data_IF_227852607402
#
_entry.id   IF_227852607402
#
_cell.length_a   1.000
_cell.length_b   1.000
_cell.length_c   1.000
_cell.angle_alpha   90.00
_cell.angle_beta   90.00
_cell.angle_gamma   90.00
#
_symmetry.space_group_name_H-M   'P 1'
#
loop_
_entity.id
_entity.type
_entity.pdbx_description
1 polymer ?
#
# COMPACT_ATOMS: atom_id res chain seq x y z
N UNK A 1 42.04 -45.85 -7.92
CA UNK A 1 41.14 -44.89 -8.02
C UNK A 1 39.93 -45.91 -6.99
N UNK A 2 40.33 -46.41 -5.84
CA UNK A 2 40.64 -45.86 -4.95
C UNK A 2 39.52 -44.70 -4.40
N UNK A 3 38.17 -45.27 -3.41
CA UNK A 3 38.11 -45.35 -1.82
C UNK A 3 37.57 -44.08 -1.61
N UNK A 4 36.40 -44.92 -0.92
CA UNK A 4 36.13 -44.24 0.15
C UNK A 4 34.80 -45.51 0.71
N UNK A 5 34.35 -46.24 1.16
CA UNK A 5 33.88 -46.74 2.21
C UNK A 5 34.42 -47.31 3.58
N UNK A 6 34.06 -46.43 4.61
CA UNK A 6 34.61 -46.81 6.18
C UNK A 6 33.60 -46.82 6.83
N UNK A 7 33.25 -47.94 7.42
CA UNK A 7 32.05 -48.28 8.11
C UNK A 7 32.39 -47.73 9.55
N UNK A 8 31.20 -47.93 10.54
CA UNK A 8 31.07 -47.20 11.35
C UNK A 8 30.94 -48.36 12.62
N UNK A 9 32.26 -48.13 13.67
CA UNK A 9 32.62 -49.58 14.75
C UNK A 9 31.61 -49.38 15.74
N UNK A 10 30.67 -50.48 15.76
CA UNK A 10 29.88 -51.11 16.89
C UNK A 10 30.59 -51.50 18.09
N UNK A 11 30.14 -50.79 19.70
CA UNK A 11 30.80 -51.65 20.86
C UNK A 11 29.02 -51.49 21.39
N UNK A 12 29.00 -53.06 22.23
CA UNK A 12 27.57 -53.33 22.62
C UNK A 12 27.90 -52.83 24.59
N UNK A 13 26.96 -53.25 25.20
CA UNK A 13 26.16 -53.50 26.37
C UNK A 13 28.15 -53.36 27.62
N UNK A 14 26.90 -52.92 28.81
CA UNK A 14 25.71 -53.88 29.56
C UNK A 14 25.90 -52.63 31.37
N UNK A 15 25.10 -52.75 31.92
CA UNK A 15 24.01 -53.41 32.47
C UNK A 15 22.83 -52.17 33.06
N UNK A 16 22.05 -52.51 33.14
CA UNK A 16 20.72 -52.58 34.41
C UNK A 16 20.72 -53.39 35.58
N UNK A 17 20.57 -52.69 36.51
CA UNK A 17 19.36 -52.72 37.41
C UNK A 17 19.19 -51.94 38.49
N UNK A 18 17.68 -51.41 38.57
CA UNK A 18 16.56 -51.77 39.11
C UNK A 18 15.45 -50.68 39.40
N UNK A 19 14.18 -50.50 39.34
CA UNK A 19 13.71 -50.13 40.35
C UNK A 19 12.52 -50.60 41.19
N UNK A 20 12.10 -50.01 42.51
CA UNK A 20 10.77 -49.88 42.62
C UNK A 20 9.92 -48.64 42.91
N UNK A 21 8.83 -48.90 42.20
CA UNK A 21 7.26 -48.34 42.72
C UNK A 21 7.29 -47.38 43.63
N UNK A 22 6.43 -46.80 42.97
CA UNK A 22 4.98 -45.55 43.66
C UNK A 22 5.15 -44.77 44.64
N UNK A 23 4.27 -43.76 44.29
CA UNK A 23 3.54 -42.37 45.38
C UNK A 23 3.99 -41.33 45.43
N UNK A 24 3.85 -40.48 45.72
CA UNK A 24 2.38 -39.59 45.51
C UNK A 24 1.91 -38.49 45.16
N UNK A 25 1.64 -37.46 44.60
CA UNK A 25 0.56 -36.21 45.14
C UNK A 25 1.54 -34.62 45.09
N UNK A 26 1.48 -34.06 43.91
CA UNK A 26 0.92 -32.50 43.56
C UNK A 26 1.22 -31.73 44.69
N UNK A 27 1.37 -30.40 44.72
CA UNK A 27 1.17 -29.09 43.63
C UNK A 27 2.68 -28.67 43.50
N UNK A 28 2.99 -27.41 42.21
CA UNK A 28 3.39 -26.05 42.47
C UNK A 28 4.74 -25.71 42.40
N UNK A 29 5.01 -25.30 41.07
CA UNK A 29 5.51 -24.21 40.76
C UNK A 29 5.55 -24.36 39.00
N UNK A 30 4.72 -23.07 38.64
CA UNK A 30 5.09 -23.23 36.97
C UNK A 30 5.73 -23.28 36.18
N UNK A 31 6.43 -23.38 35.06
CA UNK A 31 7.45 -23.12 34.63
C UNK A 31 6.96 -21.44 33.30
N UNK A 32 7.77 -20.55 34.16
CA UNK A 32 7.81 -19.13 33.17
C UNK A 32 7.72 -19.25 31.69
N UNK A 33 6.52 -19.50 31.32
CA UNK A 33 6.18 -19.06 29.30
C UNK A 33 6.84 -17.86 29.50
N UNK A 34 8.10 -17.88 28.87
CA UNK A 34 8.63 -16.23 28.42
C UNK A 34 7.61 -16.08 26.94
N UNK A 35 6.79 -15.11 27.39
CA UNK A 35 5.64 -14.49 26.11
C UNK A 35 6.45 -12.94 26.00
N UNK A 36 7.30 -12.83 25.54
CA UNK A 36 8.03 -12.10 23.79
C UNK A 36 7.25 -11.44 22.85
N UNK A 37 5.85 -11.52 23.24
CA UNK A 37 5.17 -10.80 22.25
C UNK A 37 4.18 -9.22 22.94
N UNK A 38 5.93 -8.39 22.47
CA UNK A 38 5.16 -7.39 22.69
C UNK A 38 6.87 -6.50 22.62
N UNK A 39 6.96 -6.56 21.20
CA UNK A 39 8.46 -5.20 21.20
C UNK A 39 8.01 -4.03 21.09
N UNK A 40 7.74 -3.51 21.66
CA UNK A 40 7.77 -1.84 22.03
C UNK A 40 8.82 -1.10 21.15
N UNK A 41 7.71 -1.29 19.55
CA UNK A 41 8.52 -0.14 18.51
C UNK A 41 8.54 1.05 18.38
N UNK A 42 9.76 1.46 19.71
CA UNK A 42 9.88 3.10 20.02
C UNK A 42 10.48 3.95 18.55
N UNK A 43 11.39 3.25 17.72
CA UNK A 43 12.14 3.61 17.21
C UNK A 43 12.04 3.16 15.35
N UNK A 44 11.70 4.24 14.25
CA UNK A 44 11.87 4.37 12.90
C UNK A 44 12.59 2.90 12.54
N UNK A 45 13.63 3.02 12.94
CA UNK A 45 14.88 1.99 12.28
C UNK A 45 14.34 0.34 13.21
N UNK A 46 13.68 0.45 13.86
CA UNK A 46 12.84 -0.86 14.22
C UNK A 46 11.36 -1.33 13.89
N UNK A 47 10.92 -0.20 13.36
CA UNK A 47 9.86 -0.30 12.22
C UNK A 47 10.53 -1.19 10.82
N UNK A 48 11.63 -0.73 10.36
CA UNK A 48 12.51 -1.29 9.61
C UNK A 48 12.86 -2.13 9.48
N UNK A 49 13.58 -2.55 10.45
CA UNK A 49 13.89 -4.09 10.68
C UNK A 49 12.70 -4.93 10.86
N UNK A 50 12.22 -4.53 11.68
CA UNK A 50 10.67 -5.47 11.52
C UNK A 50 9.86 -6.08 10.40
N UNK A 51 9.99 -4.76 9.59
CA UNK A 51 9.68 -5.07 7.92
C UNK A 51 10.24 -6.05 7.20
N UNK A 52 11.44 -5.56 7.34
CA UNK A 52 12.29 -6.39 6.57
C UNK A 52 12.47 -7.73 6.82
N UNK A 53 12.07 -7.81 8.27
CA UNK A 53 12.10 -9.54 8.99
C UNK A 53 10.75 -10.07 8.39
N UNK A 54 9.52 -9.79 7.04
CA UNK A 54 8.55 -10.07 7.53
C UNK A 54 8.01 -11.01 8.29
N UNK A 55 7.35 -9.79 8.92
CA UNK A 55 7.01 -10.75 10.35
C UNK A 55 5.73 -11.31 10.84
N UNK A 56 5.34 -11.85 11.57
CA UNK A 56 3.61 -12.24 11.68
C UNK A 56 2.73 -11.54 11.34
N UNK A 57 1.36 -12.14 10.75
CA UNK A 57 0.45 -11.01 10.66
C UNK A 57 -0.13 -9.86 11.94
N UNK A 58 0.10 -10.57 13.03
CA UNK A 58 -0.77 -9.53 14.23
C UNK A 58 0.83 -8.56 14.53
N UNK A 59 2.09 -9.21 14.29
CA UNK A 59 2.93 -8.35 14.35
C UNK A 59 3.01 -7.32 13.27
N UNK A 60 2.71 -7.40 12.36
CA UNK A 60 2.50 -6.46 11.01
C UNK A 60 1.31 -5.65 11.67
N UNK A 61 0.31 -6.00 11.88
CA UNK A 61 -0.92 -5.02 12.13
C UNK A 61 -0.32 -3.99 13.67
N UNK A 62 0.48 -4.26 14.44
CA UNK A 62 0.81 -3.70 15.40
C UNK A 62 1.92 -2.58 14.76
N UNK A 63 2.47 -2.94 14.11
CA UNK A 63 3.84 -2.13 13.38
C UNK A 63 2.78 -1.42 12.30
N UNK A 64 2.04 -1.49 11.75
CA UNK A 64 0.84 -0.78 10.99
C UNK A 64 0.60 0.12 11.66
N UNK A 65 -0.45 -0.22 12.90
CA UNK A 65 -1.12 0.88 13.95
C UNK A 65 0.52 1.68 14.88
N UNK A 66 1.08 1.47 14.81
CA UNK A 66 2.48 2.06 15.38
C UNK A 66 3.00 3.12 14.14
N UNK A 67 2.40 3.23 13.47
CA UNK A 67 2.91 4.01 12.02
C UNK A 67 1.78 4.96 11.94
N UNK A 68 0.77 4.38 12.40
CA UNK A 68 -0.36 5.46 12.08
C UNK A 68 -1.06 6.16 13.32
N UNK A 69 -1.09 6.06 14.35
CA UNK A 69 -1.69 5.92 15.69
C UNK A 69 -1.14 5.77 16.90
N UNK A 70 0.00 5.08 17.06
CA UNK A 70 0.80 4.67 17.97
C UNK A 70 2.25 5.57 18.53
N UNK A 71 3.16 4.91 19.50
CA UNK A 71 4.27 5.04 19.82
C UNK A 71 4.86 5.65 18.82
N UNK A 72 5.25 5.34 17.59
CA UNK A 72 5.87 6.40 16.73
C UNK A 72 5.24 7.72 15.84
N UNK A 73 3.67 7.59 16.35
CA UNK A 73 2.90 8.66 15.51
C UNK A 73 3.46 10.06 16.79
N UNK A 74 3.46 9.48 17.88
CA UNK A 74 3.83 10.20 18.95
C UNK A 74 5.19 10.78 19.17
N UNK A 75 5.92 10.15 18.80
CA UNK A 75 7.40 10.66 18.52
C UNK A 75 7.44 12.19 17.30
N UNK A 76 6.56 12.30 16.93
CA UNK A 76 5.94 13.03 15.88
C UNK A 76 6.75 12.86 14.02
N UNK A 77 7.80 11.32 14.34
CA UNK A 77 7.13 10.87 12.94
C UNK A 77 5.78 10.33 12.36
N UNK A 78 5.71 10.62 10.94
CA UNK A 78 4.76 10.01 10.12
C UNK A 78 4.84 9.95 8.95
N UNK A 79 4.48 8.67 8.29
CA UNK A 79 4.58 8.09 7.64
C UNK A 79 4.35 8.84 5.67
N UNK A 80 3.33 9.77 6.17
CA UNK A 80 2.92 10.29 4.97
C UNK A 80 3.77 11.98 4.41
N UNK A 81 4.81 12.18 5.80
CA UNK A 81 5.57 13.22 5.87
C UNK A 81 6.81 13.04 4.88
N UNK A 82 6.84 13.89 3.56
CA UNK A 82 8.34 13.63 2.83
C UNK A 82 9.78 13.74 3.71
N UNK A 83 9.89 12.51 4.32
CA UNK A 83 11.65 12.41 4.56
C UNK A 83 12.21 11.13 4.33
N UNK A 84 13.43 11.03 4.31
CA UNK A 84 14.46 9.95 3.94
C UNK A 84 13.46 8.51 4.66
N UNK A 85 13.20 8.30 6.03
CA UNK A 85 13.08 7.50 7.05
C UNK A 85 11.59 7.12 6.80
N UNK A 86 10.50 8.06 6.11
CA UNK A 86 9.73 7.96 5.61
C UNK A 86 9.44 6.83 3.99
N UNK A 87 9.97 7.29 3.31
CA UNK A 87 10.97 6.79 1.94
C UNK A 87 11.09 5.73 2.05
N UNK A 88 12.46 5.42 2.91
CA UNK A 88 12.64 4.13 3.15
C UNK A 88 11.00 2.90 3.77
N UNK A 89 10.68 3.69 4.98
CA UNK A 89 9.35 2.72 5.08
C UNK A 89 8.69 2.27 3.61
N UNK A 90 7.74 3.18 3.41
CA UNK A 90 7.48 3.10 2.08
C UNK A 90 7.63 1.86 1.11
N UNK A 91 9.18 2.65 0.84
CA UNK A 91 9.28 1.26 0.19
C UNK A 91 9.67 -0.18 0.74
N UNK A 92 9.84 -0.31 1.64
CA UNK A 92 9.62 -1.63 2.54
C UNK A 92 8.36 -2.32 2.13
N UNK A 93 7.29 -1.21 2.18
CA UNK A 93 5.90 -2.02 2.48
C UNK A 93 5.73 -2.23 1.10
N UNK A 94 5.91 -1.32 -0.19
CA UNK A 94 5.72 -1.80 -1.32
C UNK A 94 6.17 -3.10 -1.88
N UNK A 95 7.69 -3.11 -1.74
CA UNK A 95 8.54 -3.96 -2.39
C UNK A 95 8.52 -5.69 -1.52
N UNK A 96 8.23 -5.36 -0.16
CA UNK A 96 8.39 -6.84 0.64
C UNK A 96 6.84 -6.84 1.45
N UNK A 97 5.88 -6.06 1.76
CA UNK A 97 4.99 -6.24 2.70
C UNK A 97 3.67 -6.10 1.92
N UNK A 98 3.32 -5.88 0.04
CA UNK A 98 2.61 -5.40 -0.73
C UNK A 98 2.06 -6.93 -1.17
N UNK A 99 3.44 -7.33 -1.97
CA UNK A 99 3.54 -8.61 -2.60
C UNK A 99 2.77 -9.45 -1.55
N UNK A 100 3.40 -10.27 -0.25
CA UNK A 100 3.37 -11.23 0.63
C UNK A 100 1.80 -11.41 1.13
N UNK A 101 1.50 -9.48 1.69
CA UNK A 101 0.53 -9.49 2.49
C UNK A 101 -0.52 -8.89 2.19
N UNK A 102 -0.90 -8.90 0.60
CA UNK A 102 -2.07 -8.25 0.06
C UNK A 102 -3.21 -9.06 0.11
N UNK A 103 -3.03 -10.60 -0.07
CA UNK A 103 -4.51 -11.56 0.05
C UNK A 103 -4.78 -11.66 1.09
N UNK A 104 -3.68 -11.85 1.86
CA UNK A 104 -4.06 -12.03 3.50
C UNK A 104 -5.33 -10.51 4.02
N UNK A 105 -4.52 -9.24 4.09
CA UNK A 105 -4.83 -8.48 3.98
C UNK A 105 -6.48 -8.06 3.52
N UNK A 106 -6.92 -8.59 2.26
CA UNK A 106 -8.23 -8.46 1.65
C UNK A 106 -9.11 -9.47 2.28
N UNK A 107 -8.60 -10.63 2.25
CA UNK A 107 -9.75 -12.06 2.48
C UNK A 107 -10.08 -11.03 4.44
N UNK A 108 -9.07 -11.02 4.91
CA UNK A 108 -9.61 -10.25 6.40
C UNK A 108 -10.77 -9.37 6.62
N UNK A 109 -10.21 -8.31 5.30
CA UNK A 109 -11.53 -7.36 5.24
C UNK A 109 -12.90 -7.90 4.59
N UNK A 110 -12.75 -9.32 3.76
CA UNK A 110 -13.72 -9.59 3.35
C UNK A 110 -14.96 -10.15 4.53
N UNK A 111 -14.03 -10.97 5.08
CA UNK A 111 -14.59 -11.81 5.95
C UNK A 111 -15.21 -10.90 7.25
N UNK A 112 -14.72 -10.42 8.10
CA UNK A 112 -14.74 -9.35 9.05
C UNK A 112 -15.68 -8.21 8.65
N UNK A 113 -16.47 -8.17 7.38
CA UNK A 113 -17.12 -6.70 7.56
C UNK A 113 -18.80 -7.34 7.58
N UNK A 114 -18.92 -8.98 8.27
CA UNK A 114 -20.19 -9.22 8.85
C UNK A 114 -20.14 -8.84 10.40
N UNK A 115 -18.84 -8.86 10.79
CA UNK A 115 -19.10 -9.28 12.34
C UNK A 115 -18.76 -8.35 13.28
N UNK A 116 -18.09 -6.84 12.77
CA UNK A 116 -17.25 -5.84 13.73
C UNK A 116 -18.53 -4.91 14.36
N UNK A 117 -17.43 -4.17 15.67
CA UNK A 117 -17.94 -3.54 15.86
C UNK A 117 -17.99 -2.19 15.27
N UNK A 118 -18.54 -1.11 15.40
CA UNK A 118 -18.49 0.31 14.85
C UNK A 118 -17.51 0.98 14.74
N UNK A 119 -16.33 0.18 15.58
CA UNK A 119 -15.20 1.12 15.57
C UNK A 119 -13.84 0.69 15.16
N UNK A 120 -13.83 -0.35 14.96
CA UNK A 120 -12.26 -1.70 14.07
C UNK A 120 -12.13 -1.08 13.04
N UNK A 121 -11.19 -0.04 12.67
CA UNK A 121 -11.16 0.23 11.27
C UNK A 121 -9.92 -1.25 10.61
N UNK A 122 -10.80 -1.46 9.71
CA UNK A 122 -9.93 -2.77 8.92
C UNK A 122 -8.73 -2.64 8.90
N UNK A 123 -8.39 -3.67 8.99
CA UNK A 123 -6.70 -3.62 8.61
C UNK A 123 -5.75 -3.20 7.43
N UNK A 124 -6.30 -3.77 6.15
CA UNK A 124 -6.15 -3.10 5.13
C UNK A 124 -5.83 -0.96 4.95
N UNK A 125 -6.83 -1.12 5.99
CA UNK A 125 -6.96 0.25 5.28
C UNK A 125 -5.83 1.01 6.42
N UNK A 126 -5.29 0.14 7.00
CA UNK A 126 -4.46 0.83 8.00
C UNK A 126 -2.86 0.69 7.07
N UNK A 127 -2.24 -0.07 6.12
CA UNK A 127 -1.62 -0.24 4.87
C UNK A 127 -1.52 0.73 3.98
N UNK A 128 -3.31 1.25 3.85
CA UNK A 128 -3.24 1.60 2.49
C UNK A 128 -3.35 3.35 2.75
N UNK A 129 -3.68 3.79 4.44
CA UNK A 129 -3.18 5.21 4.76
C UNK A 129 -1.91 5.38 4.80
N UNK A 130 -0.87 4.22 4.84
CA UNK A 130 1.17 4.43 5.05
C UNK A 130 1.07 4.93 3.33
N UNK A 131 0.13 4.26 2.24
CA UNK A 131 0.62 4.38 1.34
C UNK A 131 0.06 5.57 0.52
N UNK A 132 -1.46 6.35 1.33
CA UNK A 132 -2.20 7.72 0.69
C UNK A 132 -1.41 8.86 0.80
N UNK A 133 -0.07 8.70 -0.03
CA UNK A 133 0.49 10.05 0.13
C UNK A 133 1.13 10.07 -1.34
N UNK A 134 1.68 10.81 -1.64
CA UNK A 134 2.62 11.27 -3.46
C UNK A 134 3.55 10.09 -3.02
N UNK A 135 4.65 10.26 -2.17
CA UNK A 135 5.64 9.43 -2.10
C UNK A 135 5.30 7.81 -2.18
N UNK A 136 4.08 7.49 -1.42
CA UNK A 136 3.84 6.22 -1.28
C UNK A 136 3.06 5.55 -2.70
N UNK A 137 2.11 6.94 -3.50
CA UNK A 137 1.53 6.40 -4.58
C UNK A 137 3.21 6.14 -5.36
N UNK A 138 4.14 6.93 -5.58
CA UNK A 138 5.00 7.10 -6.66
C UNK A 138 5.97 5.95 -6.23
N UNK A 139 6.42 5.16 -5.16
CA UNK A 139 6.57 4.14 -4.86
C UNK A 139 5.93 2.98 -5.57
N UNK A 140 4.97 2.76 -5.50
CA UNK A 140 3.66 1.70 -5.88
C UNK A 140 4.23 1.67 -7.58
N UNK A 141 3.88 2.96 -8.14
CA UNK A 141 4.66 3.50 -9.96
C UNK A 141 6.18 2.93 -9.91
N UNK A 142 6.66 3.48 -9.62
CA UNK A 142 8.52 2.87 -9.39
C UNK A 142 8.54 1.82 -9.19
N UNK A 143 8.19 0.90 -8.21
CA UNK A 143 7.28 -0.82 -8.46
C UNK A 143 7.65 -1.46 -9.76
N UNK A 144 6.01 -0.48 -10.47
CA UNK A 144 5.04 -1.71 -11.42
C UNK A 144 5.98 -0.97 -12.89
N UNK A 145 6.47 -0.03 -13.03
CA UNK A 145 7.48 0.43 -13.85
C UNK A 145 9.14 -0.19 -14.22
N UNK A 146 9.50 -0.82 -12.69
CA UNK A 146 10.45 -1.51 -12.75
C UNK A 146 10.17 -3.09 -13.27
N UNK A 147 8.88 -3.61 -13.02
CA UNK A 147 8.29 -4.88 -13.35
C UNK A 147 7.71 -4.87 -14.62
N UNK A 148 7.43 -3.92 -15.56
CA UNK A 148 6.80 -3.75 -16.72
C UNK A 148 8.45 -3.88 -17.75
N UNK A 149 9.49 -3.16 -16.95
CA UNK A 149 10.89 -3.09 -18.02
C UNK A 149 11.21 -4.46 -17.61
N UNK A 150 11.21 -5.37 -16.55
CA UNK A 150 11.86 -6.94 -16.36
C UNK A 150 10.52 -7.94 -17.34
N UNK A 151 9.71 -7.50 -17.72
CA UNK A 151 8.46 -8.06 -18.78
C UNK A 151 8.98 -8.16 -19.75
N UNK A 152 9.59 -7.05 -20.08
CA UNK A 152 10.25 -6.56 -21.98
C UNK A 152 11.55 -6.88 -22.11
N UNK A 153 12.03 -6.90 -20.94
CA UNK A 153 13.77 -8.05 -20.91
C UNK A 153 13.69 -9.36 -20.74
N UNK A 154 12.75 -9.52 -20.90
CA UNK A 154 12.75 -11.42 -20.46
C UNK A 154 12.43 -12.19 -22.27
N UNK A 155 13.46 -12.89 -22.15
CA UNK A 155 12.96 -13.56 -23.43
C UNK A 155 10.89 -14.30 -23.63
N UNK A 156 11.05 -13.67 -25.13
CA UNK A 156 9.13 -14.07 -25.41
C UNK A 156 8.80 -15.10 -25.17
N UNK A 157 9.95 -16.24 -25.04
CA UNK A 157 8.43 -17.73 -24.35
C UNK A 157 9.21 -17.83 -23.03
N UNK A 158 9.74 -17.25 -22.06
CA UNK A 158 9.37 -17.43 -20.60
C UNK A 158 8.65 -17.08 -19.99
N UNK A 159 7.58 -17.65 -19.46
CA UNK A 159 6.39 -17.25 -19.01
C UNK A 159 6.89 -17.11 -17.53
N UNK A 160 6.70 -15.93 -16.78
CA UNK A 160 7.13 -15.12 -15.94
C UNK A 160 5.72 -14.84 -14.54
N UNK A 161 4.77 -16.14 -14.30
CA UNK A 161 3.37 -15.55 -13.71
C UNK A 161 4.10 -14.93 -12.48
N UNK A 162 5.23 -14.83 -12.02
CA UNK A 162 5.45 -14.15 -10.85
C UNK A 162 4.99 -12.47 -10.99
N UNK A 163 5.82 -12.08 -11.83
CA UNK A 163 5.66 -10.90 -12.82
C UNK A 163 4.19 -10.30 -12.49
N UNK A 164 3.30 -11.22 -13.60
CA UNK A 164 1.94 -11.20 -13.47
C UNK A 164 1.12 -10.80 -12.02
N UNK A 165 1.88 -11.66 -11.38
CA UNK A 165 0.71 -11.80 -10.02
C UNK A 165 1.40 -10.53 -9.09
N UNK A 166 2.14 -9.87 -9.54
CA UNK A 166 3.05 -8.88 -8.57
C UNK A 166 2.74 -7.55 -9.01
N UNK A 167 2.40 -7.31 -10.67
CA UNK A 167 2.04 -6.44 -11.34
C UNK A 167 0.03 -6.06 -11.05
N UNK A 168 -0.31 -7.71 -10.66
CA UNK A 168 -1.82 -7.23 -10.62
C UNK A 168 -1.78 -6.45 -9.05
N UNK A 169 -1.40 -7.53 -8.05
CA UNK A 169 -1.37 -6.77 -6.48
C UNK A 169 -1.00 -5.37 -6.82
N UNK A 170 -0.08 -4.61 -7.52
CA UNK A 170 0.15 -3.39 -7.35
C UNK A 170 -1.10 -2.70 -8.23
N UNK A 171 -1.39 -3.12 -9.45
CA UNK A 171 -2.24 -2.59 -9.67
C UNK A 171 -3.75 -2.25 -8.46
N UNK A 172 -4.00 -2.98 -7.86
CA UNK A 172 -5.10 -3.33 -6.94
C UNK A 172 -4.85 -2.34 -5.64
N UNK A 173 -3.37 -2.40 -5.37
CA UNK A 173 -3.46 -1.28 -4.58
C UNK A 173 -3.50 0.20 -4.93
N UNK A 174 -3.50 0.58 -6.02
CA UNK A 174 -3.56 1.61 -6.35
C UNK A 174 -4.53 1.59 -6.59
N UNK A 175 -6.11 0.88 -7.09
CA UNK A 175 -7.27 0.95 -7.16
C UNK A 175 -7.62 1.13 -5.72
N UNK A 176 -7.32 0.60 -5.05
CA UNK A 176 -7.54 0.71 -3.33
C UNK A 176 -7.44 1.84 -2.80
N UNK A 177 -6.05 2.80 -2.80
CA UNK A 177 -5.61 3.57 -2.11
C UNK A 177 -6.54 4.45 -2.61
N UNK A 178 -6.83 5.15 -4.22
CA UNK A 178 -7.53 6.10 -4.60
C UNK A 178 -9.23 5.59 -4.86
N UNK A 179 -9.47 4.51 -4.55
CA UNK A 179 -10.85 4.11 -4.40
C UNK A 179 -11.70 4.85 -4.15
N UNK A 180 -12.21 6.13 -3.11
CA UNK A 180 -12.88 6.86 -3.04
C UNK A 180 -13.22 8.26 -3.43
N UNK A 181 -14.12 9.28 -3.93
CA UNK A 181 -13.79 10.61 -4.40
C UNK A 181 -12.97 11.62 -3.40
N UNK A 182 -12.90 11.40 -2.19
CA UNK A 182 -11.92 11.75 -0.92
C UNK A 182 -11.04 11.38 -0.58
N UNK A 183 -10.88 10.55 -1.38
CA UNK A 183 -8.65 9.76 -1.75
C UNK A 183 -8.49 10.97 -2.33
N UNK A 184 -8.25 11.68 -3.13
CA UNK A 184 -7.44 12.58 -3.73
C UNK A 184 -6.93 13.66 -2.83
N UNK A 185 -8.10 14.45 -2.30
CA UNK A 185 -7.98 15.42 -1.37
C UNK A 185 -7.22 15.17 -0.05
N UNK A 186 -7.31 13.99 0.59
CA UNK A 186 -6.57 13.14 1.67
C UNK A 186 -5.41 12.51 1.50
N UNK A 187 -4.94 12.34 -0.39
CA UNK A 187 -3.50 12.08 -0.37
C UNK A 187 -2.91 13.43 -0.39
N UNK A 188 -2.91 14.68 -1.05
CA UNK A 188 -2.79 15.63 -1.03
C UNK A 188 -2.71 16.32 0.37
N UNK A 189 -3.48 15.93 1.29
CA UNK A 189 -3.03 16.79 2.49
C UNK A 189 -2.11 15.64 3.32
N UNK A 190 -2.03 14.72 3.50
CA UNK A 190 -1.08 14.03 4.42
C UNK A 190 0.56 14.70 3.51
N UNK A 191 0.44 14.17 1.84
CA UNK A 191 1.70 14.79 1.52
C UNK A 191 2.27 15.97 1.53
N UNK A 192 1.41 17.13 1.80
CA UNK A 192 1.72 18.19 2.51
C UNK A 192 1.67 18.76 3.14
N UNK A 193 1.44 18.12 4.77
CA UNK A 193 1.22 18.37 5.94
C UNK A 193 2.84 18.39 6.27
N UNK A 194 2.76 19.56 6.89
CA UNK A 194 4.50 19.82 7.59
C UNK A 194 5.06 20.54 6.58
N UNK A 195 4.45 20.56 5.12
CA UNK A 195 5.25 21.98 4.11
C UNK A 195 4.78 23.12 4.54
N UNK A 196 5.62 23.43 5.31
CA UNK A 196 4.70 24.92 5.88
C UNK A 196 5.32 26.38 4.95
N UNK A 197 6.12 26.08 4.16
CA UNK A 197 6.50 27.23 3.06
C UNK A 197 6.22 26.66 1.76
N UNK A 198 5.83 27.44 1.20
CA UNK A 198 4.90 27.69 -0.05
C UNK A 198 6.60 27.08 -1.76
N UNK A 199 7.67 27.51 -0.82
CA UNK A 199 8.67 26.72 -1.52
C UNK A 199 9.13 25.51 -1.49
N UNK A 200 8.39 24.66 -0.65
CA UNK A 200 8.88 23.26 -0.15
C UNK A 200 7.06 22.66 -1.01
N UNK A 201 6.18 22.93 -0.36
CA UNK A 201 4.26 22.64 -0.83
C UNK A 201 4.85 23.03 -2.40
N UNK A 202 5.79 23.88 -3.46
CA UNK A 202 5.35 23.75 -4.84
C UNK A 202 6.11 22.70 -5.30
N UNK A 203 7.00 21.88 -5.04
CA UNK A 203 7.47 20.41 -6.14
C UNK A 203 6.80 19.60 -5.57
N UNK A 204 5.90 19.49 -4.55
CA UNK A 204 5.35 18.20 -3.90
C UNK A 204 3.59 18.74 -5.10
N UNK A 205 3.40 19.98 -5.19
CA UNK A 205 2.24 20.02 -5.52
C UNK A 205 2.56 20.02 -6.97
N UNK A 206 3.35 20.27 -8.21
CA UNK A 206 3.83 19.92 -8.84
C UNK A 206 4.11 18.02 -9.50
N UNK A 207 4.49 17.47 -8.84
CA UNK A 207 4.79 15.97 -8.78
C UNK A 207 3.10 15.34 -8.43
N UNK A 208 2.88 15.59 -7.22
CA UNK A 208 1.08 15.37 -7.35
C UNK A 208 0.17 15.92 -8.40
N UNK A 209 0.19 16.76 -8.48
CA UNK A 209 -0.50 17.05 -10.48
C UNK A 209 0.53 16.42 -11.83
N UNK A 210 1.28 15.88 -11.82
CA UNK A 210 1.69 14.99 -12.77
C UNK A 210 1.37 13.88 -12.95
N UNK A 211 1.05 13.37 -11.10
CA UNK A 211 1.02 11.97 -11.27
C UNK A 211 -0.07 11.73 -11.74
N UNK A 212 -1.42 12.66 -10.85
CA UNK A 212 -2.69 12.36 -10.96
C UNK A 212 -3.40 13.12 -12.42
N UNK A 213 -2.80 14.24 -12.58
CA UNK A 213 -3.75 14.86 -13.67
C UNK A 213 -2.52 14.92 -14.78
N UNK A 214 -1.55 15.09 -15.11
CA UNK A 214 -0.26 14.70 -15.97
C UNK A 214 -0.69 13.14 -16.89
N UNK A 215 -1.30 12.37 -16.27
CA UNK A 215 -1.64 11.26 -16.84
C UNK A 215 -0.39 10.29 -16.77
N UNK A 216 0.79 10.47 -15.93
CA UNK A 216 1.75 9.12 -15.32
C UNK A 216 1.34 7.97 -14.91
N UNK A 217 -0.03 8.04 -13.65
CA UNK A 217 -0.32 6.97 -13.28
C UNK A 217 -1.41 6.49 -13.92
N UNK A 218 -2.24 6.71 -14.99
CA UNK A 218 -3.03 5.77 -15.79
C UNK A 218 -2.13 5.35 -16.84
N UNK A 219 -0.82 6.09 -17.35
CA UNK A 219 -0.47 5.56 -18.25
C UNK A 219 0.69 4.08 -17.68
N UNK A 220 1.10 4.58 -17.18
CA UNK A 220 1.48 3.49 -16.31
C UNK A 220 0.70 1.95 -15.72
N UNK A 221 -0.65 2.43 -14.97
CA UNK A 221 -1.21 1.68 -15.28
C UNK A 221 -2.28 0.72 -16.10
N UNK A 222 -2.17 1.08 -17.20
CA UNK A 222 -2.85 0.39 -18.68
C UNK A 222 -1.70 -0.17 -19.05
N UNK A 223 -0.59 0.55 -18.93
CA UNK A 223 0.64 -0.89 -19.57
C UNK A 223 0.66 -1.82 -18.49
N UNK A 224 1.09 -1.65 -17.18
CA UNK A 224 0.52 -2.52 -15.90
C UNK A 224 -0.05 -3.43 -16.73
N UNK A 225 -1.56 -3.53 -17.34
CA UNK A 225 -2.55 -4.16 -16.58
C UNK A 225 -2.53 -5.02 -18.29
N UNK A 226 -1.76 -3.89 -19.48
CA UNK A 226 -1.41 -5.24 -20.44
C UNK A 226 -1.14 -6.63 -20.32
N UNK A 227 0.27 -6.16 -19.69
CA UNK A 227 0.74 -7.22 -19.26
C UNK A 227 0.34 -8.18 -17.84
N UNK A 228 -0.44 -7.85 -17.17
CA UNK A 228 -1.00 -8.50 -16.45
C UNK A 228 -2.70 -9.61 -16.66
N UNK A 229 -2.91 -8.91 -17.76
CA UNK A 229 -4.44 -9.39 -18.61
C UNK A 229 -4.34 -9.18 -19.84
N UNK A 230 -3.57 -10.01 -20.13
CA UNK A 230 -3.04 -10.50 -21.52
C UNK A 230 -4.60 -10.49 -22.34
N UNK A 231 -5.43 -11.22 -21.93
CA UNK A 231 -6.96 -11.30 -22.15
C UNK A 231 -7.52 -10.49 -22.26
N UNK A 232 -7.51 -9.53 -21.43
CA UNK A 232 -8.61 -8.73 -21.33
C UNK A 232 -9.38 -9.06 -20.34
N UNK A 233 -9.54 -9.90 -19.83
CA UNK A 233 -10.76 -10.48 -19.38
C UNK A 233 -11.60 -9.26 -18.18
N UNK A 234 -12.65 -9.38 -18.37
CA UNK A 234 -13.58 -8.13 -17.78
C UNK A 234 -13.23 -8.31 -16.10
N UNK A 235 -13.23 -9.34 -15.51
CA UNK A 235 -12.63 -9.78 -14.23
C UNK A 235 -11.42 -8.82 -13.74
N UNK A 236 -10.68 -8.63 -14.30
CA UNK A 236 -9.24 -8.66 -13.89
C UNK A 236 -9.61 -6.70 -14.30
N UNK A 237 -9.99 -5.96 -15.20
CA UNK A 237 -10.06 -5.04 -15.31
C UNK A 237 -9.97 -3.62 -14.48
N UNK A 238 -9.12 -3.33 -14.05
CA UNK A 238 -9.11 -2.43 -12.87
C UNK A 238 -9.09 -0.92 -13.39
N UNK A 239 -10.33 0.27 -13.15
CA UNK A 239 -10.56 1.23 -13.17
C UNK A 239 -9.26 2.21 -13.49
N UNK A 240 -8.57 2.00 -12.47
CA UNK A 240 -7.25 2.71 -12.58
C UNK A 240 -6.68 2.54 -13.90
N UNK A 241 -6.57 1.92 -14.28
CA UNK A 241 -6.37 1.38 -15.65
C UNK A 241 -7.24 1.52 -17.11
N UNK A 242 -7.97 1.70 -16.85
CA UNK A 242 -9.21 2.37 -17.34
C UNK A 242 -9.23 3.76 -17.89
N UNK A 243 -8.65 4.72 -18.82
CA UNK A 243 -9.09 5.99 -19.31
C UNK A 243 -10.29 6.91 -18.65
N UNK A 244 -11.28 6.22 -19.26
CA UNK A 244 -12.86 6.96 -19.34
C UNK A 244 -12.67 6.47 -17.36
N UNK A 245 -12.93 5.67 -17.00
CA UNK A 245 -13.49 5.44 -15.95
C UNK A 245 -12.05 6.18 -14.44
N UNK A 246 -10.74 6.09 -14.79
CA UNK A 246 -10.09 6.59 -14.17
C UNK A 246 -10.32 8.66 -14.51
N UNK A 247 -10.62 9.16 -15.75
CA UNK A 247 -11.24 10.28 -16.09
C UNK A 247 -12.60 10.78 -14.88
N UNK A 248 -13.54 9.55 -14.75
CA UNK A 248 -14.56 9.71 -14.44
C UNK A 248 -14.15 9.65 -12.65
N UNK A 249 -14.09 9.07 -12.09
CA UNK A 249 -13.08 8.98 -10.90
C UNK A 249 -12.47 10.44 -10.72
N UNK A 250 -11.77 10.96 -11.15
CA UNK A 250 -10.79 12.23 -11.20
C UNK A 250 -11.77 13.52 -11.30
N UNK A 251 -12.73 13.29 -12.34
CA UNK A 251 -13.74 14.23 -12.24
C UNK A 251 -14.42 14.77 -10.63
N UNK A 252 -15.09 13.24 -10.50
CA UNK A 252 -15.96 13.22 -9.12
C UNK A 252 -14.97 13.60 -7.93
N UNK A 253 -13.39 13.49 -7.68
CA UNK A 253 -13.07 13.44 -7.00
C UNK A 253 -12.51 15.04 -6.72
N UNK A 254 -12.36 15.90 -7.84
CA UNK A 254 -12.45 17.28 -7.59
C UNK A 254 -13.28 17.76 -7.14
N UNK A 255 -14.76 17.66 -7.98
CA UNK A 255 -15.86 18.32 -7.15
C UNK A 255 -15.62 18.20 -5.36
N UNK A 256 -15.54 17.21 -5.28
CA UNK A 256 -15.64 16.45 -3.86
C UNK A 256 -14.13 17.55 -3.09
N UNK A 257 -13.53 17.72 -3.68
CA UNK A 257 -12.22 18.70 -3.13
C UNK A 257 -12.75 19.72 -3.46
N UNK A 258 -13.06 20.63 -3.88
CA UNK A 258 -13.75 21.93 -4.58
C UNK A 258 -14.59 22.18 -3.74
N UNK A 259 -15.12 21.37 -2.91
CA UNK A 259 -16.78 21.45 -2.30
C UNK A 259 -16.65 21.29 -0.33
N UNK A 260 -14.83 20.74 -0.73
CA UNK A 260 -14.24 20.78 1.27
C UNK A 260 -14.02 22.20 1.67
N UNK A 261 -13.54 22.17 2.68
CA UNK A 261 -13.14 23.69 2.94
C UNK A 261 -11.31 23.29 3.36
N UNK A 262 -11.04 24.05 1.86
CA UNK A 262 -9.62 23.90 1.62
C UNK A 262 -9.63 25.41 1.62
N UNK A 263 -8.14 25.82 1.95
CA UNK A 263 -7.12 26.88 1.97
C UNK A 263 -7.20 27.23 0.51
N UNK A 264 -6.77 28.84 0.44
CA UNK A 264 -6.92 29.17 -0.89
C UNK A 264 -5.65 28.69 -1.97
N UNK A 265 -4.56 28.64 -1.03
CA UNK A 265 -3.49 28.06 -1.65
C UNK A 265 -3.99 26.26 -2.40
N UNK A 266 -5.07 25.72 -1.29
CA UNK A 266 -4.75 24.39 -1.88
C UNK A 266 -6.33 24.47 -2.98
N UNK A 267 -7.08 25.12 -3.00
CA UNK A 267 -8.16 26.01 -4.51
C UNK A 267 -7.22 26.16 -5.63
N UNK A 268 -5.84 26.68 -5.58
CA UNK A 268 -5.66 27.51 -6.88
C UNK A 268 -4.82 25.89 -6.72
N UNK A 269 -4.45 25.13 -6.35
CA UNK A 269 -3.61 23.61 -6.99
C UNK A 269 -5.03 22.83 -7.61
N UNK A 270 -6.56 22.57 -6.63
CA UNK A 270 -7.24 22.12 -7.46
C UNK A 270 -8.18 22.44 -8.41
N UNK A 271 -7.78 23.69 -8.80
CA UNK A 271 -8.42 24.85 -10.09
C UNK A 271 -6.83 23.77 -11.42
N UNK A 272 -5.43 24.14 -11.33
CA UNK A 272 -4.48 23.57 -11.50
C UNK A 272 -5.00 22.40 -12.10
N UNK A 273 -5.47 20.64 -11.56
CA UNK A 273 -5.55 19.62 -11.48
C UNK A 273 -6.75 19.65 -12.24
N UNK A 274 -7.96 20.21 -11.85
CA UNK A 274 -8.96 20.18 -12.84
C UNK A 274 -8.42 20.64 -14.34
N UNK A 275 -7.58 21.77 -14.64
CA UNK A 275 -7.22 22.46 -15.61
C UNK A 275 -6.41 20.95 -16.50
N UNK A 276 -5.46 20.36 -16.07
CA UNK A 276 -4.74 19.69 -16.40
C UNK A 276 -5.69 17.85 -16.86
N UNK A 277 -6.19 17.54 -15.99
CA UNK A 277 -7.59 16.89 -16.04
C UNK A 277 -8.15 17.15 -17.50
N UNK A 278 -8.54 17.78 -18.00
CA UNK A 278 -9.13 18.05 -19.11
C UNK A 278 -8.34 18.13 -20.06
N UNK A 279 -7.10 17.92 -20.15
CA UNK A 279 -6.28 17.46 -21.14
C UNK A 279 -5.88 16.15 -21.43
N UNK A 280 -5.86 15.15 -20.73
CA UNK A 280 -5.67 13.81 -20.67
C UNK A 280 -6.53 13.52 -21.70
N UNK A 281 -6.89 13.72 -22.71
CA UNK A 281 -7.67 13.66 -24.36
C UNK A 281 -8.37 11.85 -24.55
N UNK A 282 -8.86 11.58 -23.52
CA UNK A 282 -9.79 10.28 -23.64
C UNK A 282 -11.04 10.62 -24.67
N UNK A 283 -10.97 9.59 -25.56
CA UNK A 283 -11.90 10.22 -26.72
C UNK A 283 -13.67 9.13 -26.15
N UNK A 284 -14.43 10.12 -26.14
CA UNK A 284 -15.83 10.52 -25.72
C UNK A 284 -16.05 12.07 -25.23
N UNK A 285 -17.98 12.02 -24.86
CA UNK A 285 -18.11 13.16 -24.40
C UNK A 285 -17.36 13.41 -23.08
N UNK A 286 -16.96 14.88 -22.58
CA UNK A 286 -15.66 15.18 -21.94
C UNK A 286 -16.25 14.70 -20.38
N UNK A 287 -16.03 13.30 -19.92
CA UNK A 287 -16.66 12.49 -18.75
C UNK A 287 -16.56 13.38 -17.41
N UNK A 288 -15.16 14.46 -17.23
CA UNK A 288 -15.18 15.07 -16.44
C UNK A 288 -16.12 16.62 -16.22
N UNK A 289 -16.70 16.58 -17.06
CA UNK A 289 -17.51 18.07 -17.35
C UNK A 289 -19.13 17.23 -17.09
N UNK A 290 -19.11 16.39 -17.43
CA UNK A 290 -20.03 15.20 -17.44
C UNK A 290 -20.78 14.94 -15.77
N UNK A 291 -19.57 14.67 -15.12
CA UNK A 291 -19.55 14.39 -13.65
C UNK A 291 -19.94 15.95 -12.87
N UNK A 292 -19.07 17.01 -13.49
CA UNK A 292 -19.69 17.82 -12.97
C UNK A 292 -21.10 18.82 -13.05
N UNK A 293 -21.61 18.50 -14.01
CA UNK A 293 -23.02 19.00 -14.31
C UNK A 293 -24.14 18.06 -13.62
N UNK A 294 -23.79 17.11 -13.44
CA UNK A 294 -24.39 15.77 -12.66
C UNK A 294 -24.64 16.12 -11.29
N UNK A 295 -23.86 17.41 -10.37
CA UNK A 295 -23.94 17.27 -8.89
C UNK A 295 -23.97 18.31 -8.67
N UNK A 296 -23.45 19.45 -9.81
CA UNK A 296 -23.07 20.76 -8.96
C UNK A 296 -24.03 21.78 -9.68
N UNK A 297 -24.29 22.74 -9.42
CA UNK A 297 -24.86 24.38 -9.82
C UNK A 297 -23.78 25.02 -10.71
N UNK A 298 -24.01 25.11 -11.90
CA UNK A 298 -22.83 25.58 -12.79
C UNK A 298 -21.87 26.60 -12.79
N UNK A 299 -23.06 27.40 -11.59
CA UNK A 299 -22.20 28.82 -11.18
C UNK A 299 -21.09 29.27 -10.68
N UNK A 300 -21.14 28.27 -9.20
CA UNK A 300 -20.42 27.98 -8.40
C UNK A 300 -18.77 27.78 -8.86
N UNK A 301 -18.69 27.03 -9.71
CA UNK A 301 -18.01 26.21 -10.72
C UNK A 301 -17.14 27.25 -11.21
N UNK A 302 -17.84 27.76 -12.25
CA UNK A 302 -17.16 29.02 -12.74
C UNK A 302 -16.40 30.01 -12.55
N UNK A 303 -16.53 30.40 -10.80
CA UNK A 303 -15.75 31.42 -10.46
C UNK A 303 -14.97 30.68 -10.26
N UNK A 304 -14.33 29.55 -9.70
CA UNK A 304 -13.49 29.40 -9.47
C UNK A 304 -12.06 28.79 -10.13
N UNK A 305 -12.39 29.14 -11.75
CA UNK A 305 -11.83 29.33 -12.97
C UNK A 305 -11.53 30.75 -13.64
#
# INVERSE_FOLDING_TARGET
MDDFFTPVSKTYLKVRPEEPLLQESEPSKKPTQIVQHSSDVTTVEAVLESLKSQPDYDSLIAVLNSLDHGTIAATGFKVARPSPEAAQVIQCLVSEIVPNYWPLLKEEASEKSSIRDAGSQPDLELLLRCLRNVTGLNAVITRMKALIQESKASAKDVKRPDLVLNLSVLLEVCSAVLSKDEHLAALWTASSSGLDSTARRRPMAHEFTALIAGGRLISVAAEANAIANPEMTARNNLWIADGQQYSKWLGRSIIYWAQSDISSEDAKLCSEVFTRSLRLGYPGKPQILQAIRSRTDPLKFLQMA
#
